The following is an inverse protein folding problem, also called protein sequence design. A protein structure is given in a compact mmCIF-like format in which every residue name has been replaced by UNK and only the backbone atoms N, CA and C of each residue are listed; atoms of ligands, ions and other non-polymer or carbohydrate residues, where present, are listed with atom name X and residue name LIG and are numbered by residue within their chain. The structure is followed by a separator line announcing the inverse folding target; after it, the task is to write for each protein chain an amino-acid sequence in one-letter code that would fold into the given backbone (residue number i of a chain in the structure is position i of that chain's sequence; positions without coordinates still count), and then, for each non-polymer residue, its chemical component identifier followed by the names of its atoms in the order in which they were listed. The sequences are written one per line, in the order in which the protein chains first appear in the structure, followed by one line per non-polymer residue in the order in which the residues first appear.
data_IF_153370750981
#
_entry.id   IF_153370750981
#
_cell.length_a   1.000
_cell.length_b   1.000
_cell.length_c   1.000
_cell.angle_alpha   90.00
_cell.angle_beta   90.00
_cell.angle_gamma   90.00
#
_symmetry.space_group_name_H-M   'P 1'
#
loop_
_entity.id
_entity.type
_entity.pdbx_description
1 polymer ?
#
# COMPACT_ATOMS: atom_id res chain seq x y z
N UNK A 1 -18.49 2.59 19.11
CA UNK A 1 -19.01 2.73 17.46
C UNK A 1 -18.18 3.61 16.47
N UNK A 2 -17.23 3.08 15.73
CA UNK A 2 -15.96 3.47 14.47
C UNK A 2 -15.24 4.22 14.74
N UNK A 3 -14.06 4.03 14.97
CA UNK A 3 -13.42 4.17 13.56
C UNK A 3 -12.63 5.31 13.28
N UNK A 4 -11.96 6.21 13.82
CA UNK A 4 -10.41 6.47 13.98
C UNK A 4 -9.53 5.81 14.00
N UNK A 5 -9.19 4.66 12.77
CA UNK A 5 -7.90 4.38 13.16
C UNK A 5 -7.25 5.55 13.18
N UNK A 6 -6.34 5.41 13.77
CA UNK A 6 -5.40 6.50 14.38
C UNK A 6 -4.44 7.18 12.78
N UNK A 7 -4.64 8.31 12.62
CA UNK A 7 -3.93 8.79 11.46
C UNK A 7 -2.21 8.43 11.14
N UNK A 8 -1.73 7.78 12.29
CA UNK A 8 -0.31 7.31 12.82
C UNK A 8 0.05 6.16 11.83
N UNK A 9 -1.15 5.15 12.46
CA UNK A 9 -1.83 3.86 11.66
C UNK A 9 -1.66 3.59 10.62
N UNK A 10 -2.56 4.54 10.08
CA UNK A 10 -2.90 4.45 8.30
C UNK A 10 -2.21 4.92 7.72
N UNK A 11 -1.03 5.72 8.55
CA UNK A 11 0.69 6.11 7.68
C UNK A 11 1.81 4.88 7.78
N UNK A 12 1.32 4.22 8.89
CA UNK A 12 2.51 2.93 8.99
C UNK A 12 2.26 2.17 8.30
N UNK A 13 0.48 1.70 7.89
CA UNK A 13 0.29 0.78 6.50
C UNK A 13 0.59 1.10 5.78
N UNK A 14 0.62 2.45 4.67
CA UNK A 14 0.92 2.60 4.13
C UNK A 14 2.44 2.78 3.74
N UNK A 15 3.05 3.18 4.26
CA UNK A 15 4.51 2.98 4.82
C UNK A 15 4.63 1.57 4.32
N UNK A 16 4.20 0.41 4.98
CA UNK A 16 4.49 -0.93 4.97
C UNK A 16 4.44 -1.52 3.64
N UNK A 17 3.36 -1.14 2.87
CA UNK A 17 2.93 -1.02 1.81
C UNK A 17 3.95 -1.16 0.78
N UNK A 18 4.58 0.29 0.85
CA UNK A 18 5.36 0.95 -0.03
C UNK A 18 6.67 0.16 0.26
N UNK A 19 7.54 -0.19 1.58
CA UNK A 19 8.52 -0.71 2.04
C UNK A 19 8.47 -2.51 1.50
N UNK A 20 6.86 -2.82 1.71
CA UNK A 20 6.83 -4.37 1.35
C UNK A 20 7.29 -4.16 -0.66
N UNK A 21 6.65 -3.74 -0.98
CA UNK A 21 7.05 -3.25 -2.92
C UNK A 21 8.29 -3.35 -2.51
N UNK A 22 9.14 -2.66 -2.21
CA UNK A 22 10.01 -2.28 -2.40
C UNK A 22 11.26 -3.76 -2.50
N UNK A 23 10.94 -4.43 -1.66
CA UNK A 23 11.59 -5.89 -1.39
C UNK A 23 10.96 -6.95 -2.44
N UNK A 24 10.06 -6.37 -3.01
CA UNK A 24 9.33 -7.55 -3.71
C UNK A 24 9.83 -7.19 -4.92
N UNK A 25 9.66 -8.82 -6.17
CA UNK A 25 10.46 -9.10 -7.44
C UNK A 25 9.92 -7.78 -8.18
N UNK A 26 10.60 -6.96 -8.67
CA UNK A 26 10.11 -5.94 -9.74
C UNK A 26 8.97 -5.04 -9.00
N UNK A 27 10.19 -4.38 -7.72
CA UNK A 27 9.14 -3.36 -7.01
C UNK A 27 7.73 -3.87 -6.73
N UNK A 28 7.46 -5.16 -6.84
CA UNK A 28 6.05 -5.40 -7.11
C UNK A 28 5.77 -6.87 -6.47
N UNK A 29 4.16 -6.85 -6.59
CA UNK A 29 3.46 -8.21 -4.94
C UNK A 29 2.44 -8.01 -4.96
N UNK A 30 1.62 -9.59 -5.01
CA UNK A 30 0.47 -9.75 -5.18
C UNK A 30 -0.58 -9.28 -4.08
N UNK A 31 -1.23 -8.05 -4.08
CA UNK A 31 -2.39 -7.57 -3.15
C UNK A 31 -2.90 -8.83 -2.47
N UNK A 32 -3.04 -10.10 -2.45
CA UNK A 32 -3.03 -11.17 -1.40
C UNK A 32 -1.74 -11.11 -0.30
N UNK A 33 -0.86 -11.17 -0.80
CA UNK A 33 0.32 -11.41 0.10
C UNK A 33 0.52 -10.30 0.85
N UNK A 34 0.47 -8.96 0.27
CA UNK A 34 0.89 -7.94 0.80
C UNK A 34 -0.54 -7.71 2.26
N UNK A 35 -1.43 -7.65 1.78
CA UNK A 35 -2.63 -8.22 3.10
C UNK A 35 -2.37 -9.08 4.33
N UNK A 36 -1.63 -10.59 3.64
CA UNK A 36 -0.93 -11.25 4.42
C UNK A 36 0.07 -10.90 5.30
N UNK A 37 0.54 -10.24 4.71
CA UNK A 37 1.77 -9.77 5.72
C UNK A 37 1.09 -8.59 6.67
N UNK A 38 0.80 -8.02 6.12
CA UNK A 38 -0.16 -6.92 7.01
C UNK A 38 -0.57 -7.51 8.43
N UNK A 39 -1.77 -8.31 8.13
CA UNK A 39 -2.42 -9.49 9.46
C UNK A 39 -1.06 -9.90 9.90
N UNK A 40 -0.09 -10.47 9.34
CA UNK A 40 0.71 -11.23 9.74
C UNK A 40 1.68 -10.19 11.04
N UNK A 41 1.74 -8.89 10.57
CA UNK A 41 2.26 -8.13 11.28
C UNK A 41 1.75 -7.19 12.45
N UNK A 42 0.35 -7.67 12.66
CA UNK A 42 -0.44 -6.94 13.36
C UNK A 42 -0.77 -5.35 12.94
N UNK A 43 -0.37 -5.06 12.27
CA UNK A 43 -0.85 -3.56 11.26
C UNK A 43 -2.19 -4.13 11.13
N UNK A 44 -2.73 -4.89 10.64
CA UNK A 44 -4.23 -4.34 9.82
C UNK A 44 -4.89 -5.86 10.48
N UNK A 45 -5.88 -5.89 11.16
CA UNK A 45 -7.41 -6.60 11.91
C UNK A 45 -7.94 -7.50 10.60
N UNK A 46 -8.06 -6.66 9.66
CA UNK A 46 -9.01 -7.22 8.29
C UNK A 46 -8.02 -7.29 7.08
N UNK A 47 -8.26 -8.24 5.97
CA UNK A 47 -7.52 -7.99 4.95
C UNK A 47 -7.59 -7.25 3.76
N UNK A 48 -8.75 -6.46 4.50
CA UNK A 48 -9.56 -5.36 3.68
C UNK A 48 -8.18 -3.94 3.64
N UNK A 49 -7.30 -3.80 2.70
CA UNK A 49 -6.41 -2.56 2.51
C UNK A 49 -6.64 -2.02 1.17
N UNK A 50 -8.23 -2.00 1.07
CA UNK A 50 -8.33 -1.11 -0.16
C UNK A 50 -8.15 0.24 0.01
N UNK A 51 -9.03 1.11 0.80
CA UNK A 51 -8.51 2.21 1.72
C UNK A 51 -7.26 2.95 1.28
N UNK A 52 -6.17 2.14 1.99
CA UNK A 52 -4.65 2.61 1.66
C UNK A 52 -4.25 2.42 0.48
N UNK A 53 -4.54 1.43 -0.24
CA UNK A 53 -4.21 0.94 -1.98
C UNK A 53 -4.97 2.19 -2.56
N UNK A 54 -6.18 2.73 -2.23
CA UNK A 54 -6.61 3.48 -3.45
C UNK A 54 -5.92 5.31 -2.79
N UNK A 55 -5.63 5.63 -2.17
CA UNK A 55 -4.79 6.44 -1.20
C UNK A 55 -3.39 6.84 -2.29
N UNK A 56 -2.44 5.56 -1.71
CA UNK A 56 -1.58 5.26 -2.71
C UNK A 56 -1.37 5.41 -4.37
N UNK A 57 -2.63 4.98 -4.59
CA UNK A 57 -2.66 5.13 -6.09
C UNK A 57 -3.47 6.43 -6.57
N UNK A 58 -3.97 7.42 -5.92
CA UNK A 58 -4.54 8.44 -6.20
C UNK A 58 -3.23 9.83 -6.29
N UNK A 59 -2.16 9.54 -5.59
CA UNK A 59 -0.63 9.68 -5.54
C UNK A 59 -0.22 9.41 -6.40
N UNK A 60 -0.46 8.53 -7.43
CA UNK A 60 0.23 8.44 -8.44
C UNK A 60 1.43 7.35 -8.09
N UNK A 61 1.39 6.36 -6.89
CA UNK A 61 2.87 5.93 -5.93
C UNK A 61 2.73 4.66 -6.37
N UNK A 62 2.05 3.57 -6.93
CA UNK A 62 1.63 2.66 -7.09
C UNK A 62 0.48 2.42 -8.33
N UNK A 63 0.55 0.80 -9.04
CA UNK A 63 -0.25 0.82 -10.12
C UNK A 63 -0.79 -0.70 -9.94
N UNK A 64 -2.17 -1.02 -10.12
CA UNK A 64 -2.49 -1.99 -10.40
C UNK A 64 -1.69 -2.79 -12.03
N UNK A 65 -2.16 -4.17 -11.58
CA UNK A 65 -2.21 -4.56 -13.28
C UNK A 65 -3.44 -5.32 -13.48
N UNK A 66 -3.59 -5.48 -14.98
CA UNK A 66 -4.43 -5.95 -15.33
C UNK A 66 -6.05 -4.99 -15.59
N UNK A 67 -5.76 -3.93 -15.38
CA UNK A 67 -7.47 -2.93 -15.48
C UNK A 67 -7.97 -2.88 -13.94
N UNK A 68 -7.28 -3.74 -13.18
CA UNK A 68 -8.06 -3.48 -11.62
C UNK A 68 -7.72 -2.13 -10.91
N UNK A 69 -8.55 -2.19 -9.60
CA UNK A 69 -8.35 -0.93 -8.88
C UNK A 69 -8.53 -1.40 -7.64
N UNK A 70 -8.24 -0.32 -6.58
CA UNK A 70 -7.64 -0.36 -5.35
C UNK A 70 -8.96 -1.46 -4.91
N UNK A 71 -10.26 -1.25 -5.04
CA UNK A 71 -11.28 -2.29 -4.30
C UNK A 71 -11.57 -3.54 -4.96
N UNK A 72 -10.89 -4.00 -6.19
CA UNK A 72 -11.32 -5.36 -6.66
C UNK A 72 -9.61 -5.84 -6.49
N UNK A 73 -8.91 -5.33 -7.05
CA UNK A 73 -7.64 -5.60 -6.39
C UNK A 73 -6.88 -6.98 -5.52
N UNK A 74 -8.11 -6.88 -4.15
CA UNK A 74 -8.10 -7.90 -3.37
C UNK A 74 -8.76 -9.01 -4.20
N UNK A 75 -9.62 -9.20 -4.54
CA UNK A 75 -10.79 -9.99 -5.12
C UNK A 75 -9.82 -10.48 -6.30
N UNK A 76 -9.47 -10.02 -7.07
CA UNK A 76 -9.01 -10.16 -8.53
C UNK A 76 -7.32 -10.92 -8.05
N UNK A 77 -6.92 -11.10 -7.21
CA UNK A 77 -5.73 -10.98 -6.53
C UNK A 77 -4.43 -10.44 -7.46
N UNK A 78 -4.76 -9.00 -7.71
CA UNK A 78 -4.03 -8.24 -8.59
C UNK A 78 -2.46 -8.02 -8.52
N UNK A 79 -1.99 -8.01 -8.97
CA UNK A 79 -0.73 -7.24 -8.94
C UNK A 79 -0.38 -6.12 -8.87
N UNK A 80 0.13 -5.35 -7.57
CA UNK A 80 0.34 -3.68 -7.25
C UNK A 80 2.15 -3.71 -7.63
N UNK A 81 2.29 -2.45 -8.08
CA UNK A 81 3.76 -2.21 -8.18
C UNK A 81 4.02 -0.76 -7.71
N UNK A 82 5.43 -0.41 -7.54
CA UNK A 82 5.70 0.87 -7.67
C UNK A 82 5.79 1.23 -9.07
N UNK A 83 5.11 2.87 -8.93
CA UNK A 83 5.93 3.76 -10.19
C UNK A 83 7.08 4.59 -10.24
N UNK A 84 7.40 5.03 -11.48
CA UNK A 84 8.35 5.89 -11.28
C UNK A 84 8.31 6.64 -9.86
N UNK A 85 7.13 7.40 -10.22
CA UNK A 85 7.24 8.54 -8.84
C UNK A 85 7.19 7.79 -7.78
N UNK A 86 6.99 6.84 -7.24
CA UNK A 86 6.60 6.12 -6.27
C UNK A 86 8.27 5.15 -5.69
N UNK A 87 9.12 5.15 -6.53
CA UNK A 87 10.25 4.74 -6.83
C UNK A 87 11.04 6.55 -6.20
N UNK A 88 11.12 7.02 -6.77
CA UNK A 88 11.44 7.98 -6.53
C UNK A 88 11.36 9.00 -4.85
N UNK A 89 9.78 8.72 -5.07
CA UNK A 89 9.40 9.14 -3.14
C UNK A 89 9.98 8.51 -2.08
N UNK A 90 10.35 7.38 -2.46
CA UNK A 90 10.83 6.54 -1.33
C UNK A 90 12.53 6.72 -0.92
N UNK A 91 13.03 6.50 -2.45
CA UNK A 91 14.57 7.30 -2.65
C UNK A 91 14.64 8.65 -1.84
N UNK A 92 14.06 9.36 -2.25
CA UNK A 92 13.75 10.93 -1.24
C UNK A 92 13.74 11.04 0.23
N UNK A 93 12.95 9.60 0.71
CA UNK A 93 12.64 9.35 2.13
C UNK A 93 11.35 9.90 2.51
N UNK A 94 10.28 10.54 1.45
CA UNK A 94 9.06 10.50 1.37
C UNK A 94 8.63 11.77 1.58
N UNK A 95 7.60 12.10 2.53
CA UNK A 95 6.77 13.52 2.53
C UNK A 95 6.18 13.69 3.87
N UNK A 96 6.52 14.33 4.70
CA UNK A 96 5.99 14.50 6.13
C UNK A 96 5.02 14.57 5.76
N UNK A 97 3.81 15.55 5.13
CA UNK A 97 2.95 15.70 4.86
C UNK A 97 1.74 14.73 4.08
N UNK A 98 2.47 14.31 3.10
CA UNK A 98 1.57 13.24 2.76
C UNK A 98 0.87 11.80 3.62
N UNK A 99 1.36 12.09 5.05
CA UNK A 99 0.98 11.33 6.24
C UNK A 99 1.26 9.24 5.70
N UNK A 100 2.81 9.23 5.31
CA UNK A 100 3.38 8.08 4.86
C UNK A 100 4.63 7.84 5.90
N UNK A 101 4.31 6.89 6.47
CA UNK A 101 5.55 6.65 7.33
C UNK A 101 6.65 5.84 6.83
N UNK A 102 8.20 6.23 6.35
CA UNK A 102 9.21 5.44 5.44
C UNK A 102 10.30 4.58 6.20
#
# INVERSE_FOLDING_TARGET
MDGFCNSADNASIRGYILRSLVKGYHFSLPVKTLSNKLISCGLVSSPDISGQLYYLEQYGLVQFSGGSDAFSALGNDAVIRLTASGIQFIERGGDPEMGIDL
#
